data_IF_554655529405
#
_entry.id   IF_554655529405
#
_cell.length_a   1.000
_cell.length_b   1.000
_cell.length_c   1.000
_cell.angle_alpha   90.00
_cell.angle_beta   90.00
_cell.angle_gamma   90.00
#
_symmetry.space_group_name_H-M   'P 1'
#
loop_
_entity.id
_entity.type
_entity.pdbx_description
1 polymer ?
#
# COMPACT_ATOMS: atom_id res chain seq x y z
N UNK A 1 -8.70 43.71 -4.85
CA UNK A 1 -7.26 43.69 -5.44
C UNK A 1 -7.21 42.45 -6.35
N UNK A 2 -6.83 42.46 -7.47
CA UNK A 2 -5.80 41.42 -8.68
C UNK A 2 -4.57 41.30 -8.63
N UNK A 3 -4.54 39.93 -8.04
CA UNK A 3 -3.18 39.19 -7.99
C UNK A 3 -1.95 39.43 -9.35
N UNK A 4 -1.44 40.16 -9.08
CA UNK A 4 -0.62 40.41 -10.36
C UNK A 4 0.05 38.91 -10.85
N UNK A 5 -0.20 38.79 -12.10
CA UNK A 5 0.51 36.90 -12.55
C UNK A 5 1.58 37.19 -12.70
N UNK A 6 2.20 38.36 -12.78
CA UNK A 6 3.86 38.38 -12.75
C UNK A 6 4.73 37.09 -11.81
N UNK A 7 4.23 37.56 -11.15
CA UNK A 7 4.70 36.86 -9.84
C UNK A 7 4.22 35.16 -9.39
N UNK A 8 3.28 34.51 -10.02
CA UNK A 8 2.22 33.59 -9.44
C UNK A 8 1.82 32.95 -10.58
N UNK A 9 2.46 31.12 -10.67
CA UNK A 9 2.19 30.33 -11.26
C UNK A 9 0.85 29.64 -11.02
N UNK A 10 -0.17 29.96 -11.82
CA UNK A 10 -1.31 28.96 -11.49
C UNK A 10 -1.06 27.81 -11.16
N UNK A 11 -1.58 26.71 -10.09
CA UNK A 11 -1.54 25.62 -9.69
C UNK A 11 -2.04 24.35 -10.45
N UNK A 12 -2.21 23.84 -11.01
CA UNK A 12 -2.96 22.70 -11.97
C UNK A 12 -3.40 21.69 -10.94
N UNK A 13 -4.50 22.18 -10.07
CA UNK A 13 -5.16 21.44 -9.20
C UNK A 13 -6.08 20.15 -9.58
N UNK A 14 -6.06 20.02 -11.24
CA UNK A 14 -6.74 18.70 -11.31
C UNK A 14 -5.08 17.83 -11.79
N UNK A 15 -4.40 18.04 -11.91
CA UNK A 15 -2.91 17.57 -11.60
C UNK A 15 -2.46 17.09 -10.85
N UNK A 16 -2.60 18.57 -9.69
CA UNK A 16 -2.45 18.30 -7.98
C UNK A 16 -3.23 16.88 -7.39
N UNK A 17 -4.33 17.15 -7.96
CA UNK A 17 -5.81 16.55 -7.39
C UNK A 17 -5.74 14.79 -8.13
N UNK A 18 -5.18 14.71 -9.57
CA UNK A 18 -4.32 13.20 -9.91
C UNK A 18 -3.73 12.75 -9.46
N UNK A 19 -3.21 12.46 -8.34
CA UNK A 19 -2.42 11.72 -7.11
C UNK A 19 -2.07 10.08 -7.37
N UNK A 20 -2.77 9.63 -8.28
CA UNK A 20 -2.39 8.58 -8.79
C UNK A 20 -0.81 8.99 -9.92
N UNK A 21 0.22 9.64 -9.15
CA UNK A 21 1.29 9.55 -10.03
C UNK A 21 2.06 8.58 -10.76
N UNK A 22 0.88 7.80 -11.84
CA UNK A 22 1.55 7.04 -12.66
C UNK A 22 2.45 5.78 -12.01
N UNK A 23 2.15 5.56 -10.65
CA UNK A 23 2.36 4.38 -9.87
C UNK A 23 1.91 3.50 -9.77
N UNK A 24 2.20 1.98 -10.17
CA UNK A 24 1.27 0.77 -9.92
C UNK A 24 1.33 0.62 -8.03
N UNK A 25 0.28 0.40 -7.98
CA UNK A 25 -0.25 0.24 -6.69
C UNK A 25 -1.21 -0.86 -6.26
N UNK A 26 -0.67 -1.15 -5.24
CA UNK A 26 -1.91 -2.43 -4.71
C UNK A 26 -2.26 -1.75 -3.06
N UNK A 27 -3.88 -1.47 -2.97
CA UNK A 27 -3.76 -0.81 -1.90
C UNK A 27 -4.64 -2.07 -0.92
N UNK A 28 -4.87 -1.72 0.49
CA UNK A 28 -5.08 -2.72 1.50
C UNK A 28 -6.03 -1.98 2.45
N UNK A 29 -7.43 -2.31 2.66
CA UNK A 29 -8.05 -2.11 3.52
C UNK A 29 -9.08 -2.96 4.45
N UNK A 30 -9.57 -2.32 5.32
CA UNK A 30 -10.31 -3.46 6.25
C UNK A 30 -11.29 -3.74 5.48
N UNK A 31 -12.31 -3.06 4.44
CA UNK A 31 -12.85 -3.44 3.36
C UNK A 31 -12.46 -4.37 2.32
N UNK A 32 -11.59 -4.32 1.74
CA UNK A 32 -10.92 -4.74 0.21
C UNK A 32 -9.58 -4.37 0.20
N UNK A 33 -9.22 -5.04 -0.91
CA UNK A 33 -8.47 -4.78 -1.91
C UNK A 33 -8.79 -3.46 -2.90
N UNK A 34 -7.21 -2.89 -3.65
CA UNK A 34 -8.00 -1.92 -4.78
C UNK A 34 -6.35 -2.09 -5.50
N UNK A 35 -6.34 -2.06 -7.05
CA UNK A 35 -5.37 -1.47 -7.46
C UNK A 35 -5.66 -0.45 -8.61
N UNK A 36 -4.42 0.58 -8.38
CA UNK A 36 -4.44 1.34 -8.77
C UNK A 36 -4.85 1.64 -10.35
N UNK A 37 -5.06 3.06 -10.73
CA UNK A 37 -6.25 3.02 -12.23
C UNK A 37 -4.71 3.45 -12.92
N UNK A 38 -3.54 3.47 -12.15
CA UNK A 38 -2.38 3.25 -13.49
C UNK A 38 -1.54 2.18 -13.62
N UNK A 39 -2.01 0.74 -12.45
CA UNK A 39 -2.12 -0.13 -12.81
C UNK A 39 -2.54 -0.79 -13.92
N UNK A 40 -4.26 -0.39 -13.62
CA UNK A 40 -4.86 -0.86 -14.39
C UNK A 40 -4.86 -0.77 -16.50
N UNK A 41 -4.77 0.82 -16.27
CA UNK A 41 -4.21 0.88 -17.70
C UNK A 41 -2.74 0.49 -18.33
N UNK A 42 -1.86 0.15 -17.17
CA UNK A 42 -0.44 -0.07 -17.77
C UNK A 42 -0.44 -1.41 -18.56
N UNK A 43 -1.01 -2.37 -18.09
CA UNK A 43 -1.41 -3.64 -17.97
C UNK A 43 -2.74 -4.29 -18.64
N UNK A 44 -3.58 -3.46 -19.12
CA UNK A 44 -4.70 -3.10 -19.80
C UNK A 44 -5.10 -4.42 -18.85
N UNK A 45 -6.11 -3.89 -17.91
CA UNK A 45 -6.95 -5.24 -16.81
C UNK A 45 -7.93 -5.48 -17.26
N UNK A 46 -8.48 -4.71 -18.26
CA UNK A 46 -9.92 -5.06 -18.59
C UNK A 46 -10.24 -6.85 -19.09
N UNK A 47 -9.43 -7.43 -19.64
CA UNK A 47 -9.38 -8.86 -20.20
C UNK A 47 -9.53 -9.78 -18.82
N UNK A 48 -8.61 -9.68 -17.97
CA UNK A 48 -8.94 -10.13 -16.49
C UNK A 48 -10.60 -10.16 -15.75
N UNK A 49 -10.74 -11.60 -14.94
CA UNK A 49 -11.55 -11.17 -13.87
C UNK A 49 -11.54 -12.35 -13.15
N UNK A 50 -10.36 -12.67 -12.85
CA UNK A 50 -10.30 -13.40 -11.65
C UNK A 50 -8.36 -13.04 -11.27
N UNK A 51 -8.41 -13.25 -10.34
CA UNK A 51 -6.65 -13.77 -9.82
C UNK A 51 -6.75 -14.66 -8.79
N UNK A 52 -5.03 -15.61 -8.21
CA UNK A 52 -4.43 -16.56 -8.00
C UNK A 52 -3.56 -15.83 -7.31
N UNK A 53 -3.63 -16.17 -6.47
CA UNK A 53 -2.36 -15.77 -5.28
C UNK A 53 -1.59 -16.88 -4.79
N UNK A 54 -0.13 -16.36 -4.61
CA UNK A 54 1.26 -17.39 -4.41
C UNK A 54 1.76 -16.39 -3.19
N UNK A 55 2.37 -17.68 -2.44
CA UNK A 55 3.37 -17.01 -1.14
C UNK A 55 4.57 -17.60 -2.15
N UNK A 56 5.55 -16.42 -2.04
CA UNK A 56 7.02 -16.55 -1.89
C UNK A 56 7.75 -17.70 -0.86
N UNK A 57 8.59 -19.05 -1.03
CA UNK A 57 8.51 -19.86 -0.16
C UNK A 57 9.84 -19.20 0.51
N UNK A 58 10.72 -18.08 0.12
CA UNK A 58 11.64 -17.36 0.91
C UNK A 58 11.34 -16.17 1.19
N UNK A 59 10.14 -15.91 0.97
CA UNK A 59 9.66 -14.04 1.43
C UNK A 59 8.52 -14.02 1.99
N UNK A 60 8.10 -13.80 3.12
CA UNK A 60 7.01 -14.09 3.54
C UNK A 60 6.19 -13.03 3.80
N UNK A 61 6.97 -11.91 3.33
CA UNK A 61 6.06 -10.73 3.19
C UNK A 61 5.91 -10.33 1.30
N UNK A 62 5.95 -10.99 0.67
CA UNK A 62 5.91 -11.03 -0.81
C UNK A 62 4.88 -11.95 -1.36
N UNK A 63 3.50 -11.16 -1.75
CA UNK A 63 2.70 -11.85 -2.34
C UNK A 63 2.72 -11.74 -3.70
N UNK A 64 3.05 -13.10 -4.39
CA UNK A 64 2.39 -13.01 -5.99
C UNK A 64 1.40 -13.43 -6.24
N UNK A 65 0.98 -12.61 -7.14
CA UNK A 65 -0.56 -12.78 -7.56
C UNK A 65 -0.10 -12.98 -9.36
N UNK A 66 -1.79 -13.69 -10.33
CA UNK A 66 -1.05 -13.94 -11.28
C UNK A 66 -2.98 -13.85 -11.80
N UNK A 67 -2.84 -12.83 -12.37
CA UNK A 67 -4.37 -12.27 -13.38
C UNK A 67 -4.94 -13.53 -14.37
N UNK A 68 -5.94 -14.01 -14.40
CA UNK A 68 -6.58 -15.14 -14.94
C UNK A 68 -7.92 -14.26 -15.61
N UNK A 69 -8.16 -14.41 -17.23
CA UNK A 69 -8.65 -14.35 -17.76
C UNK A 69 -10.53 -14.34 -17.55
N UNK A 70 -10.53 -15.77 -17.01
CA UNK A 70 -11.58 -16.71 -16.77
C UNK A 70 -12.28 -16.29 -15.76
N UNK A 71 -13.79 -16.27 -15.55
CA UNK A 71 -14.45 -15.68 -13.83
C UNK A 71 -14.27 -16.83 -13.44
N UNK A 72 -14.23 -16.90 -11.88
CA UNK A 72 -14.08 -17.97 -11.18
C UNK A 72 -13.04 -19.08 -11.02
N UNK A 73 -12.28 -18.99 -11.43
CA UNK A 73 -10.92 -20.22 -12.21
C UNK A 73 -11.15 -20.64 -10.52
N UNK A 74 -10.84 -21.63 -10.53
CA UNK A 74 -10.16 -22.32 -9.43
C UNK A 74 -9.19 -21.63 -8.44
N UNK A 75 -8.86 -21.80 -6.87
CA UNK A 75 -8.39 -21.28 -6.41
C UNK A 75 -8.42 -19.77 -6.54
N UNK A 76 -8.93 -19.25 -7.43
CA UNK A 76 -9.14 -17.53 -7.42
C UNK A 76 -9.95 -16.94 -6.50
N UNK A 77 -9.61 -15.19 -6.80
CA UNK A 77 -10.65 -14.02 -6.55
C UNK A 77 -10.95 -13.52 -7.66
N UNK A 78 -12.51 -13.38 -7.89
CA UNK A 78 -13.38 -12.75 -8.46
C UNK A 78 -12.02 -10.56 -8.38
N UNK A 79 -11.79 -10.23 -9.72
CA UNK A 79 -12.00 -8.91 -9.79
C UNK A 79 -12.81 -8.24 -10.12
N UNK A 80 -12.97 -7.35 -9.22
CA UNK A 80 -14.60 -6.00 -9.50
C UNK A 80 -14.42 -5.70 -11.11
N UNK A 81 -15.82 -5.07 -11.61
CA UNK A 81 -15.51 -4.49 -12.68
C UNK A 81 -14.49 -2.72 -12.29
N UNK A 82 -14.10 -2.34 -13.08
CA UNK A 82 -13.61 -1.09 -13.32
C UNK A 82 -14.10 -0.15 -12.82
N UNK A 83 -14.17 0.57 -11.26
CA UNK A 83 -14.99 1.82 -10.88
C UNK A 83 -13.82 3.55 -11.00
N UNK A 84 -14.67 4.07 -11.08
CA UNK A 84 -14.37 5.51 -11.01
C UNK A 84 -12.57 5.52 -10.28
N UNK A 85 -12.40 4.63 -8.79
CA UNK A 85 -11.12 4.61 -8.60
C UNK A 85 -10.48 3.11 -8.23
N UNK A 86 -10.51 2.62 -9.12
CA UNK A 86 -10.01 1.28 -9.77
C UNK A 86 -11.07 -0.11 -9.58
N UNK A 87 -10.27 -0.59 -9.69
CA UNK A 87 -10.72 -2.31 -9.74
C UNK A 87 -10.41 -3.03 -8.21
N UNK A 88 -11.80 -3.47 -7.68
CA UNK A 88 -11.86 -3.89 -6.24
C UNK A 88 -11.99 -5.33 -6.14
N UNK A 89 -10.94 -6.09 -4.97
CA UNK A 89 -11.38 -7.71 -4.92
C UNK A 89 -11.47 -7.72 -3.60
N UNK A 90 -11.91 -8.76 -3.06
CA UNK A 90 -12.32 -9.70 -1.90
C UNK A 90 -10.58 -9.82 -1.08
N UNK A 91 -10.29 -9.11 -0.30
CA UNK A 91 -8.99 -9.54 1.18
C UNK A 91 -8.89 -10.87 1.99
N UNK A 92 -10.24 -11.04 1.62
CA UNK A 92 -10.69 -11.90 3.91
C UNK A 92 -9.41 -13.26 3.12
N UNK A 93 -9.45 -14.03 2.24
CA UNK A 93 -8.52 -14.97 1.93
C UNK A 93 -6.85 -14.62 2.24
N UNK A 94 -6.66 -13.45 1.68
CA UNK A 94 -5.82 -12.96 1.77
C UNK A 94 -5.39 -12.35 3.65
N UNK A 95 -6.23 -12.13 3.96
CA UNK A 95 -5.99 -12.08 5.53
C UNK A 95 -5.66 -13.33 6.14
N UNK A 96 -6.43 -14.68 5.92
CA UNK A 96 -6.16 -15.59 6.91
C UNK A 96 -4.48 -16.52 6.32
N UNK A 97 -4.33 -16.46 5.07
CA UNK A 97 -3.40 -16.63 4.44
C UNK A 97 -1.88 -16.23 4.97
N UNK A 98 -2.17 -14.76 4.74
CA UNK A 98 -0.41 -14.08 4.62
C UNK A 98 -0.18 -13.34 6.11
N UNK A 99 0.31 -13.99 6.96
CA UNK A 99 0.17 -12.61 9.02
C UNK A 99 0.45 -11.70 8.18
N UNK A 100 1.26 -11.25 7.14
CA UNK A 100 1.64 -10.01 7.04
C UNK A 100 0.34 -8.66 6.52
N UNK A 101 -0.54 -9.31 5.84
CA UNK A 101 -1.69 -8.59 5.57
C UNK A 101 -2.87 -8.29 6.57
N UNK A 102 -2.94 -9.69 7.41
CA UNK A 102 -3.38 -9.36 8.43
C UNK A 102 -2.85 -8.20 9.93
N UNK A 103 -1.21 -8.39 9.86
CA UNK A 103 -0.85 -7.51 10.73
C UNK A 103 -0.86 -5.95 10.12
N UNK A 104 -1.09 -5.73 8.64
CA UNK A 104 -1.86 -4.01 8.20
C UNK A 104 -3.23 -4.15 8.86
N UNK A 105 -3.59 -5.01 8.20
CA UNK A 105 -5.39 -4.60 8.68
C UNK A 105 -5.56 -4.43 10.09
N UNK A 106 -4.78 -5.40 10.63
CA UNK A 106 -5.20 -5.48 12.25
C UNK A 106 -4.49 -4.15 13.08
N UNK A 107 -3.58 -3.21 12.52
CA UNK A 107 -2.59 -2.35 13.35
C UNK A 107 -3.50 -1.36 13.52
N UNK A 108 -4.06 -0.97 15.00
CA UNK A 108 -4.50 -0.21 15.53
C UNK A 108 -3.91 1.19 15.16
N UNK A 109 -4.69 2.50 14.56
CA UNK A 109 -3.80 3.91 14.39
C UNK A 109 -3.49 3.79 13.12
N UNK A 110 -3.45 2.55 11.81
CA UNK A 110 -3.16 2.67 10.77
C UNK A 110 -4.03 3.07 10.05
N UNK A 111 -3.02 3.53 9.08
CA UNK A 111 -3.68 4.65 8.13
C UNK A 111 -5.05 3.76 7.49
N UNK A 112 -5.86 4.10 7.18
CA UNK A 112 -7.38 3.56 6.89
C UNK A 112 -6.95 2.45 5.17
N UNK A 113 -5.91 2.73 4.51
CA UNK A 113 -5.45 2.44 3.24
C UNK A 113 -3.88 2.56 3.19
N UNK A 114 -3.84 1.26 3.15
CA UNK A 114 -2.04 0.48 3.09
C UNK A 114 -1.74 0.74 1.59
N UNK A 115 -0.49 1.18 0.94
CA UNK A 115 -0.12 1.37 0.06
C UNK A 115 1.19 0.58 -0.62
N UNK A 116 1.09 -0.48 -0.90
CA UNK A 116 2.14 -1.31 -1.98
C UNK A 116 2.82 -1.76 -2.98
N UNK A 117 3.74 -0.91 -3.63
CA UNK A 117 4.59 -0.95 -5.06
C UNK A 117 3.76 -2.29 -5.81
N UNK A 118 3.67 -2.29 -6.97
CA UNK A 118 3.13 -3.32 -7.88
C UNK A 118 4.32 -3.47 -8.81
N UNK A 119 5.22 -4.92 -8.96
CA UNK A 119 6.25 -5.18 -9.61
C UNK A 119 6.43 -6.33 -10.82
N UNK A 120 6.55 -6.09 -11.98
CA UNK A 120 5.76 -7.23 -12.96
C UNK A 120 6.90 -8.39 -12.41
N UNK A 121 6.99 -9.54 -12.39
CA UNK A 121 7.80 -11.06 -12.56
C UNK A 121 8.11 -10.69 -13.91
N UNK A 122 9.88 -10.56 -14.19
CA UNK A 122 10.64 -10.50 -15.54
C UNK A 122 9.83 -12.15 -16.07
N UNK A 123 9.83 -12.03 -17.18
CA UNK A 123 9.63 -13.47 -18.13
C UNK A 123 8.24 -14.09 -18.27
N UNK A 124 7.71 -13.74 -17.11
CA UNK A 124 6.06 -14.06 -16.50
C UNK A 124 5.00 -13.14 -17.25
N UNK A 125 3.77 -13.77 -17.83
CA UNK A 125 2.98 -12.75 -18.78
C UNK A 125 2.00 -12.18 -17.51
N UNK A 126 1.59 -12.54 -17.03
CA UNK A 126 0.77 -11.80 -16.32
C UNK A 126 0.83 -11.92 -14.60
N UNK A 127 2.16 -12.56 -14.24
CA UNK A 127 2.64 -12.61 -12.85
C UNK A 127 2.64 -11.14 -12.19
N UNK A 128 2.76 -10.82 -10.93
CA UNK A 128 2.94 -9.59 -10.19
C UNK A 128 3.63 -9.89 -8.70
N UNK A 129 3.89 -9.24 -8.35
CA UNK A 129 4.10 -8.93 -6.77
C UNK A 129 4.12 -7.61 -6.17
N UNK A 130 3.95 -8.14 -4.89
CA UNK A 130 4.09 -6.49 -3.85
C UNK A 130 4.70 -7.31 -2.68
N UNK A 131 5.37 -6.31 -2.23
CA UNK A 131 5.66 -6.65 -0.50
C UNK A 131 5.31 -5.98 0.32
N UNK A 132 4.57 -6.62 1.38
CA UNK A 132 3.48 -5.69 1.98
C UNK A 132 4.36 -6.70 3.56
N UNK A 133 5.15 -5.30 3.66
CA UNK A 133 6.01 -4.80 4.64
C UNK A 133 4.91 -3.76 5.85
N UNK A 134 4.60 -4.09 6.67
CA UNK A 134 3.64 -3.51 7.57
C UNK A 134 4.24 -2.19 8.17
N UNK A 135 3.86 -0.89 7.54
CA UNK A 135 4.49 0.07 7.70
C UNK A 135 3.09 0.87 8.59
N UNK A 136 3.44 1.30 9.86
CA UNK A 136 2.68 2.33 10.38
C UNK A 136 3.54 3.20 10.80
N UNK A 137 2.78 4.37 10.87
CA UNK A 137 3.22 5.51 11.46
C UNK A 137 3.10 5.73 13.15
N UNK A 138 3.87 6.18 14.13
CA UNK A 138 2.72 6.55 15.93
C UNK A 138 3.61 7.54 15.74
N UNK A 139 2.94 8.86 16.20
CA UNK A 139 3.66 9.53 16.94
C UNK A 139 3.47 9.69 18.62
N UNK A 140 4.18 9.98 19.18
CA UNK A 140 4.56 9.87 20.90
C UNK A 140 5.42 10.62 21.07
N UNK A 141 5.02 11.31 22.53
CA UNK A 141 5.70 11.96 22.97
C UNK A 141 6.43 11.62 23.87
N UNK A 142 7.74 11.82 23.99
CA UNK A 142 9.15 11.47 24.63
C UNK A 142 8.28 10.64 26.29
N UNK A 143 7.64 11.18 26.81
CA UNK A 143 7.37 10.38 28.25
C UNK A 143 6.49 8.83 28.22
N UNK A 144 5.90 9.14 27.06
CA UNK A 144 5.16 7.95 26.78
C UNK A 144 5.71 6.77 26.01
N UNK A 145 7.20 6.96 26.09
CA UNK A 145 8.18 5.68 25.75
C UNK A 145 7.60 4.42 26.23
N UNK A 146 7.51 4.24 27.18
CA UNK A 146 6.79 2.99 27.74
C UNK A 146 5.51 2.57 27.33
N UNK A 147 4.57 3.06 26.67
CA UNK A 147 3.54 2.82 26.07
C UNK A 147 3.32 1.89 24.59
N UNK A 148 5.27 2.04 24.52
CA UNK A 148 5.60 1.12 22.89
C UNK A 148 5.60 -0.38 23.03
N UNK A 149 5.15 -1.37 22.60
CA UNK A 149 5.03 -2.48 22.87
C UNK A 149 6.42 -2.94 22.85
N UNK A 150 6.87 -3.90 23.49
CA UNK A 150 8.56 -4.98 23.49
C UNK A 150 8.53 -5.08 21.99
N UNK A 151 10.08 -5.71 21.77
CA UNK A 151 10.57 -5.96 20.36
C UNK A 151 9.89 -5.48 19.55
N UNK A 152 9.37 -3.66 19.49
CA UNK A 152 8.88 -2.95 18.25
C UNK A 152 10.28 -2.72 17.41
N UNK A 153 10.73 -3.07 16.48
CA UNK A 153 11.80 -2.65 15.64
C UNK A 153 11.45 -2.29 14.38
N UNK A 154 11.77 -0.95 14.44
CA UNK A 154 11.84 0.07 12.61
C UNK A 154 12.57 1.41 12.58
N UNK A 155 11.80 2.07 11.91
CA UNK A 155 12.85 3.15 12.09
C UNK A 155 11.95 4.29 12.73
N UNK A 156 12.95 5.00 13.57
CA UNK A 156 12.15 6.12 14.00
C UNK A 156 13.02 7.32 14.16
N UNK A 157 12.16 8.47 14.22
CA UNK A 157 12.78 9.63 14.11
C UNK A 157 12.24 10.82 15.52
N UNK A 158 12.87 11.35 15.91
CA UNK A 158 12.73 12.62 17.13
C UNK A 158 12.59 13.71 16.42
N UNK A 159 11.78 14.27 16.70
CA UNK A 159 11.04 15.75 16.54
C UNK A 159 11.20 16.69 16.84
N UNK A 160 11.70 17.96 16.72
CA UNK A 160 11.88 18.97 18.26
C UNK A 160 10.12 19.73 18.15
N UNK A 161 9.99 20.89 18.97
CA UNK A 161 8.98 21.01 19.03
C UNK A 161 8.51 22.36 18.26
N UNK A 162 9.37 22.09 16.54
CA UNK A 162 8.89 22.80 15.08
C UNK A 162 8.75 21.71 14.40
N UNK A 163 8.07 20.35 15.04
CA UNK A 163 8.42 19.32 14.22
C UNK A 163 9.70 18.59 12.93
N UNK A 164 10.88 19.28 13.27
CA UNK A 164 11.95 19.35 12.95
C UNK A 164 12.47 18.13 13.23
N UNK A 165 12.64 17.15 11.86
CA UNK A 165 13.79 15.88 12.57
C UNK A 165 14.93 16.41 12.72
N UNK A 166 15.47 15.77 14.19
CA UNK A 166 17.06 16.42 14.76
C UNK A 166 17.60 15.03 14.83
N UNK A 167 17.01 13.46 14.66
CA UNK A 167 17.27 12.54 15.06
C UNK A 167 16.70 11.40 14.17
N UNK A 168 17.29 10.46 13.24
CA UNK A 168 17.11 9.25 12.71
C UNK A 168 17.60 7.92 12.98
N UNK A 169 17.14 6.59 13.72
CA UNK A 169 17.49 5.33 14.46
C UNK A 169 16.62 4.32 13.44
N UNK A 170 17.68 3.42 13.84
CA UNK A 170 16.59 1.88 13.08
C UNK A 170 17.32 0.99 14.34
N UNK A 171 16.46 0.24 14.42
CA UNK A 171 16.35 -0.99 15.30
C UNK A 171 15.41 -0.71 16.35
N UNK A 172 15.38 -1.51 17.78
CA UNK A 172 14.20 -1.51 18.88
C UNK A 172 13.92 -0.26 19.25
N UNK A 173 12.69 0.40 18.99
CA UNK A 173 12.65 1.57 19.54
C UNK A 173 12.56 1.81 21.01
N UNK A 174 12.25 0.82 21.62
CA UNK A 174 11.98 1.16 23.22
C UNK A 174 13.12 1.10 23.76
N UNK A 175 13.83 0.49 23.40
CA UNK A 175 15.61 0.19 23.95
C UNK A 175 16.42 1.63 23.98
N UNK A 176 15.84 2.85 23.04
CA UNK A 176 16.68 3.53 22.73
C UNK A 176 16.39 5.07 23.33
#
# INVERSE_FOLDING_TARGET
MALSTKDYTAIDMQAANNNSLGECKFSITKSGGRFSAHFIKTYDLSPFQSMTYYRANSDPYRIVFELIKEANAKNSTSIGAEGKTGRVFNIKGLINIFPAVKKVVDTPHSPHTHRFDIHKIPHEKNCFYCNIIPMFEQTKEWKDKNSIPNNTNGIYRYLNHEDTVIYIGMGNIKER
#
